data_IF_478607994804
#
_entry.id   IF_478607994804
#
_cell.length_a   1.000
_cell.length_b   1.000
_cell.length_c   1.000
_cell.angle_alpha   90.00
_cell.angle_beta   90.00
_cell.angle_gamma   90.00
#
_symmetry.space_group_name_H-M   'P 1'
#
loop_
_entity.id
_entity.type
_entity.pdbx_description
1 polymer ?
#
# COMPACT_ATOMS: atom_id res chain seq x y z
N UNK A 1 -13.30 13.29 9.68
CA UNK A 1 -11.44 13.18 10.89
C UNK A 1 -10.40 12.31 9.85
N UNK A 2 -10.70 11.28 9.25
CA UNK A 2 -9.34 10.56 8.28
C UNK A 2 -8.68 11.51 7.30
N UNK A 3 -9.14 11.95 6.74
CA UNK A 3 -9.35 13.35 5.62
C UNK A 3 -8.25 14.04 6.75
N UNK A 4 -8.42 14.66 7.78
CA UNK A 4 -7.39 15.58 8.46
C UNK A 4 -6.32 15.11 9.03
N UNK A 5 -6.22 13.48 9.10
CA UNK A 5 -5.07 12.54 10.26
C UNK A 5 -4.45 12.45 8.33
N UNK A 6 -4.61 12.14 7.16
CA UNK A 6 -3.44 12.15 6.08
C UNK A 6 -2.99 13.65 5.54
N UNK A 7 -4.11 14.90 5.67
CA UNK A 7 -3.78 15.71 5.35
C UNK A 7 -2.24 16.11 6.55
N UNK A 8 -2.46 16.11 7.76
CA UNK A 8 -1.36 15.86 8.42
C UNK A 8 -0.26 15.85 8.17
N UNK A 9 -0.46 14.15 7.78
CA UNK A 9 0.41 13.05 7.25
C UNK A 9 1.45 13.33 6.06
N UNK A 10 0.21 14.81 5.46
CA UNK A 10 1.36 15.13 4.15
C UNK A 10 1.79 16.43 4.41
N UNK A 11 1.57 17.16 5.48
CA UNK A 11 1.60 18.54 6.11
C UNK A 11 3.67 17.72 6.55
N UNK A 12 3.20 16.70 7.15
CA UNK A 12 4.72 16.40 7.90
C UNK A 12 5.07 17.53 8.89
N UNK A 13 6.29 17.65 8.80
CA UNK A 13 7.29 18.39 9.85
C UNK A 13 6.59 19.94 10.18
N UNK A 14 5.54 20.43 9.16
CA UNK A 14 4.84 21.79 9.28
C UNK A 14 3.95 21.50 10.63
N UNK A 15 2.93 19.89 10.57
CA UNK A 15 2.01 20.18 11.38
C UNK A 15 2.72 19.07 12.87
N UNK A 16 3.98 19.53 13.00
CA UNK A 16 4.70 18.59 14.82
C UNK A 16 3.94 19.25 15.24
N UNK A 17 3.44 20.26 15.75
CA UNK A 17 2.39 20.81 17.04
C UNK A 17 1.73 19.88 17.54
N UNK A 18 0.89 19.30 15.84
CA UNK A 18 0.07 17.96 16.37
C UNK A 18 0.18 16.50 16.88
N UNK A 19 1.42 16.20 16.87
CA UNK A 19 2.34 15.38 17.13
C UNK A 19 1.17 14.65 18.77
N UNK A 20 1.15 15.25 19.53
CA UNK A 20 0.08 14.93 21.00
C UNK A 20 -0.89 14.67 20.14
N UNK A 21 -1.74 14.83 19.96
CA UNK A 21 -3.06 14.75 19.15
C UNK A 21 -3.47 13.64 18.33
N UNK A 22 -2.43 12.99 17.56
CA UNK A 22 -1.85 12.17 16.59
C UNK A 22 -1.80 10.56 18.06
N UNK A 23 -1.38 10.81 18.94
CA UNK A 23 -0.66 9.98 19.90
C UNK A 23 -1.90 9.36 20.33
N UNK A 24 -2.79 10.22 20.73
CA UNK A 24 -3.64 10.68 21.71
C UNK A 24 -5.03 9.62 20.50
N UNK A 25 -4.93 9.65 19.39
CA UNK A 25 -5.72 9.17 18.58
C UNK A 25 -5.39 7.64 18.20
N UNK A 26 -4.14 7.49 18.33
CA UNK A 26 -3.56 6.31 18.15
C UNK A 26 -3.94 4.76 19.41
N UNK A 27 -3.45 5.56 20.27
CA UNK A 27 -4.02 4.85 21.63
C UNK A 27 -5.04 4.45 22.08
N UNK A 28 -6.08 5.76 21.93
CA UNK A 28 -7.34 5.55 22.19
C UNK A 28 -7.75 4.14 21.86
N UNK A 29 -8.44 3.34 22.44
CA UNK A 29 -9.16 1.95 22.31
C UNK A 29 -10.59 2.15 21.75
N UNK A 30 -11.49 3.59 21.76
CA UNK A 30 -12.73 3.97 21.95
C UNK A 30 -12.82 5.09 20.46
N UNK A 31 -11.62 4.94 20.32
CA UNK A 31 -11.66 5.57 18.82
C UNK A 31 -11.51 4.19 17.74
N UNK A 32 -12.26 4.37 16.43
CA UNK A 32 -12.25 3.41 15.44
C UNK A 32 -11.03 3.32 14.53
N UNK A 33 -11.20 2.10 14.56
CA UNK A 33 -9.77 1.27 13.85
C UNK A 33 -9.18 1.89 13.42
N UNK A 34 -9.69 2.79 12.18
CA UNK A 34 -9.42 3.48 10.52
C UNK A 34 -8.49 4.33 11.53
N UNK A 35 -8.85 5.60 12.66
CA UNK A 35 -8.65 6.62 13.05
C UNK A 35 -7.46 6.24 13.63
N UNK A 36 -7.32 4.98 14.16
CA UNK A 36 -6.08 4.98 15.18
C UNK A 36 -4.95 4.74 14.22
N UNK A 37 -5.47 3.46 13.02
CA UNK A 37 -4.03 3.44 11.80
C UNK A 37 -3.60 4.39 11.53
N UNK A 38 -5.09 5.34 10.94
CA UNK A 38 -4.72 6.69 10.01
C UNK A 38 -3.78 8.10 11.06
N UNK A 39 -4.15 7.69 12.46
CA UNK A 39 -2.82 8.57 13.25
C UNK A 39 -1.82 7.91 13.13
N UNK A 40 -1.42 6.78 13.63
CA UNK A 40 -0.23 5.85 13.40
C UNK A 40 0.67 6.22 11.63
N UNK A 41 -0.42 6.33 10.76
CA UNK A 41 0.55 6.57 9.43
C UNK A 41 0.95 8.07 9.28
N UNK A 42 0.27 8.82 10.07
CA UNK A 42 0.49 10.55 9.96
C UNK A 42 1.87 10.76 10.10
N UNK A 43 2.51 10.03 11.42
CA UNK A 43 3.70 10.18 11.08
C UNK A 43 4.99 9.95 10.55
N UNK A 44 4.33 9.52 9.74
CA UNK A 44 5.30 8.96 8.33
C UNK A 44 6.24 10.18 7.39
N UNK A 45 6.13 11.78 8.04
CA UNK A 45 6.95 13.24 7.62
C UNK A 45 7.02 14.03 9.32
N UNK A 46 6.73 13.16 10.47
CA UNK A 46 6.92 14.33 11.02
C UNK A 46 8.38 13.47 11.91
N UNK A 47 9.16 14.66 12.55
CA UNK A 47 10.31 14.73 12.84
C UNK A 47 10.41 13.12 13.92
N UNK A 48 11.58 12.98 13.30
CA UNK A 48 12.31 11.41 13.99
C UNK A 48 12.22 11.03 15.96
N UNK A 49 11.61 12.21 16.51
CA UNK A 49 11.68 12.07 17.82
C UNK A 49 10.56 11.07 17.82
N UNK A 50 11.28 9.88 18.54
CA UNK A 50 10.12 8.60 19.11
C UNK A 50 9.09 8.87 20.15
N UNK A 51 8.11 8.99 19.50
CA UNK A 51 6.64 8.91 19.86
C UNK A 51 7.07 7.90 20.70
N UNK A 52 7.33 7.52 22.19
CA UNK A 52 7.58 6.27 23.03
C UNK A 52 5.79 5.77 22.87
N UNK A 53 4.77 6.34 22.56
CA UNK A 53 3.61 5.41 21.94
C UNK A 53 3.41 4.48 21.51
N UNK A 54 4.66 4.92 19.77
CA UNK A 54 4.53 3.74 18.68
C UNK A 54 5.75 2.59 19.45
N UNK A 55 6.52 2.92 20.44
CA UNK A 55 6.97 1.46 21.33
C UNK A 55 5.68 0.54 21.67
N UNK A 56 4.88 1.32 22.94
CA UNK A 56 3.84 1.15 24.03
C UNK A 56 3.01 -0.29 22.56
N UNK A 57 2.34 0.67 21.51
CA UNK A 57 1.37 0.46 20.76
C UNK A 57 2.28 -1.08 19.99
N UNK A 58 3.52 -1.23 19.82
CA UNK A 58 4.27 -2.31 18.96
C UNK A 58 4.29 -3.64 20.45
N UNK A 59 4.46 -3.32 21.46
CA UNK A 59 4.72 -4.52 22.56
C UNK A 59 3.52 -5.13 23.25
N UNK A 60 2.43 -4.24 22.60
CA UNK A 60 0.80 -4.80 23.64
C UNK A 60 0.61 -5.84 22.23
N UNK A 61 0.53 -7.24 22.98
CA UNK A 61 0.02 -8.20 22.98
C UNK A 61 -1.34 -7.91 22.16
N UNK A 62 -1.92 -7.39 22.85
CA UNK A 62 -3.62 -7.58 23.40
C UNK A 62 -3.99 -6.06 22.19
N UNK A 63 -2.96 -5.79 21.06
CA UNK A 63 -3.61 -4.96 20.35
C UNK A 63 -3.95 -5.74 19.30
N UNK A 64 -4.77 -5.06 17.69
CA UNK A 64 -4.66 -5.27 16.86
C UNK A 64 -3.25 -5.50 15.95
N UNK A 65 -3.18 -6.64 15.33
CA UNK A 65 -1.63 -7.23 14.69
C UNK A 65 -1.61 -5.72 13.38
N UNK A 66 -2.86 -5.17 13.22
CA UNK A 66 -2.14 -4.29 11.80
C UNK A 66 -1.84 -2.96 12.37
N UNK A 67 -2.41 -2.74 13.76
CA UNK A 67 -1.79 -1.68 14.30
C UNK A 67 -0.32 -1.78 14.70
N UNK A 68 -0.20 -2.75 15.40
CA UNK A 68 1.14 -3.29 15.96
C UNK A 68 2.35 -3.11 15.28
N UNK A 69 1.98 -4.23 13.54
CA UNK A 69 2.60 -3.97 12.54
C UNK A 69 3.04 -2.40 11.81
N UNK A 70 2.06 -1.57 11.67
CA UNK A 70 2.38 -0.01 11.61
C UNK A 70 2.82 0.87 12.54
N UNK A 71 2.66 0.49 13.81
CA UNK A 71 3.30 1.13 15.09
C UNK A 71 5.14 0.79 14.97
N UNK A 72 5.65 -0.79 14.72
CA UNK A 72 6.63 -1.29 13.68
C UNK A 72 6.95 -0.27 13.26
N UNK A 73 6.42 -0.26 12.11
CA UNK A 73 6.88 0.35 10.84
C UNK A 73 6.94 1.76 10.92
N UNK A 74 6.45 2.57 11.96
CA UNK A 74 6.13 3.97 12.03
C UNK A 74 7.74 4.10 12.97
N UNK A 75 8.44 3.33 13.82
CA UNK A 75 9.55 3.31 14.47
C UNK A 75 11.04 2.80 13.81
N UNK A 76 10.73 1.83 12.69
CA UNK A 76 11.93 1.69 12.04
C UNK A 76 12.09 2.49 10.82
N UNK A 77 11.54 3.73 10.82
CA UNK A 77 12.00 4.81 10.32
C UNK A 77 13.20 5.36 10.24
N UNK A 78 13.19 5.78 11.45
CA UNK A 78 14.66 6.34 12.11
C UNK A 78 14.86 5.59 13.28
N UNK A 79 15.54 4.60 13.42
CA UNK A 79 15.67 3.36 14.58
C UNK A 79 16.78 4.17 14.92
N UNK A 80 17.33 3.96 16.46
CA UNK A 80 18.03 4.55 17.08
C UNK A 80 18.68 3.00 17.93
N UNK A 81 20.05 2.96 18.25
CA UNK A 81 20.03 1.49 19.41
C UNK A 81 19.00 1.25 20.13
N UNK A 82 18.44 2.03 21.07
CA UNK A 82 17.38 1.46 21.53
C UNK A 82 16.15 1.12 21.19
N UNK A 83 16.37 1.71 20.24
CA UNK A 83 14.64 0.77 19.07
C UNK A 83 14.92 -0.60 18.87
N UNK A 84 16.59 -0.31 18.06
CA UNK A 84 16.54 -1.57 18.06
C UNK A 84 16.73 -2.60 19.10
N UNK A 85 17.26 -2.36 20.44
CA UNK A 85 17.16 -3.41 21.31
C UNK A 85 15.72 -3.48 21.77
N UNK A 86 15.16 -2.39 21.50
CA UNK A 86 13.74 -3.19 21.91
C UNK A 86 12.82 -3.77 21.06
N UNK A 87 13.29 -3.83 19.72
CA UNK A 87 12.89 -4.59 18.54
C UNK A 87 12.86 -6.03 19.09
N UNK A 88 14.40 -5.98 19.15
CA UNK A 88 14.92 -7.18 19.15
C UNK A 88 14.45 -8.04 20.50
N UNK A 89 13.84 -7.37 21.40
CA UNK A 89 13.64 -8.15 22.87
C UNK A 89 11.85 -8.64 22.59
N UNK A 90 11.43 -7.61 22.03
CA UNK A 90 9.85 -7.88 21.40
C UNK A 90 9.65 -8.90 20.39
N UNK A 91 11.10 -8.92 20.07
CA UNK A 91 10.43 -10.18 18.51
C UNK A 91 10.99 -11.71 19.15
N UNK A 92 11.83 -11.70 20.39
CA UNK A 92 11.89 -12.72 21.04
C UNK A 92 11.02 -13.56 21.53
N UNK A 93 9.88 -12.55 22.63
CA UNK A 93 8.89 -13.22 23.40
C UNK A 93 7.30 -13.46 22.31
N UNK A 94 7.76 -12.77 21.17
CA UNK A 94 6.41 -13.01 20.29
C UNK A 94 5.50 -14.02 20.12
N UNK A 95 4.19 -13.88 20.76
CA UNK A 95 3.38 -14.73 19.96
C UNK A 95 2.60 -14.47 19.11
N UNK A 96 2.51 -13.58 18.16
CA UNK A 96 1.75 -13.26 17.18
C UNK A 96 2.68 -13.97 16.01
N UNK A 97 1.77 -15.09 15.50
CA UNK A 97 2.79 -15.37 14.08
C UNK A 97 2.61 -14.57 12.88
N UNK A 98 1.67 -13.58 13.05
CA UNK A 98 1.29 -12.45 12.16
C UNK A 98 2.19 -11.24 12.14
N UNK A 99 2.02 -10.57 13.91
CA UNK A 99 3.47 -9.73 13.78
C UNK A 99 4.90 -9.86 13.63
N UNK A 100 5.19 -11.47 14.10
CA UNK A 100 6.87 -11.93 14.01
C UNK A 100 7.04 -12.20 12.90
N UNK A 101 6.33 -12.87 12.17
CA UNK A 101 6.97 -12.91 10.65
C UNK A 101 6.80 -11.64 9.83
N UNK A 102 6.23 -10.88 9.60
CA UNK A 102 5.95 -9.80 9.58
C UNK A 102 7.61 -8.73 9.65
N UNK A 103 8.01 -8.87 10.91
CA UNK A 103 8.98 -8.33 11.96
C UNK A 103 9.82 -8.92 11.49
N UNK A 104 10.05 -10.09 11.43
CA UNK A 104 10.95 -11.11 10.89
C UNK A 104 11.39 -11.09 9.11
N UNK A 105 10.49 -10.85 8.37
CA UNK A 105 10.94 -10.67 7.14
C UNK A 105 11.33 -9.37 6.51
N UNK A 106 10.95 -8.14 7.37
CA UNK A 106 11.06 -6.76 7.20
C UNK A 106 13.02 -6.87 7.51
N UNK A 107 12.97 -7.30 8.71
CA UNK A 107 14.15 -7.08 9.14
C UNK A 107 15.43 -7.72 8.01
N UNK A 108 15.24 -8.97 7.92
CA UNK A 108 15.97 -10.03 7.15
C UNK A 108 16.03 -9.42 5.34
N UNK A 109 15.01 -8.75 5.03
CA UNK A 109 14.96 -8.16 3.81
C UNK A 109 15.73 -6.37 4.02
N UNK A 110 15.82 -5.85 5.12
CA UNK A 110 16.65 -5.07 5.61
C UNK A 110 18.04 -5.12 5.17
N UNK A 111 18.48 -6.42 5.76
CA UNK A 111 19.71 -6.78 6.03
C UNK A 111 20.36 -7.20 4.54
N UNK A 112 19.96 -7.46 3.79
CA UNK A 112 19.66 -8.03 1.83
C UNK A 112 19.95 -6.85 1.17
N UNK A 113 19.11 -5.18 1.59
CA UNK A 113 18.36 -4.46 0.90
C UNK A 113 20.09 -4.17 0.18
N UNK A 114 20.00 -3.96 -1.35
CA UNK A 114 20.72 -3.18 -2.25
C UNK A 114 20.26 -1.82 -2.95
N UNK A 115 19.18 -1.45 -2.00
CA UNK A 115 18.57 -0.22 -2.35
C UNK A 115 19.44 1.09 -1.58
N UNK A 116 19.82 1.49 -2.57
CA UNK A 116 20.87 3.22 -2.06
C UNK A 116 20.59 4.07 -0.54
N UNK A 117 19.18 4.43 -0.41
CA UNK A 117 18.63 4.66 0.50
C UNK A 117 18.63 4.17 1.46
N UNK A 118 18.83 2.83 1.71
CA UNK A 118 18.90 1.79 2.88
C UNK A 118 20.06 1.74 2.97
N UNK A 119 21.33 1.25 2.56
CA UNK A 119 22.64 1.51 3.21
C UNK A 119 23.05 1.79 4.27
N UNK A 120 22.69 3.10 4.88
CA UNK A 120 22.80 3.67 6.10
C UNK A 120 22.30 2.75 7.11
N UNK A 121 21.21 2.94 6.72
CA UNK A 121 19.94 1.81 8.15
C UNK A 121 20.30 0.41 7.97
N UNK A 122 21.02 -0.24 6.77
CA UNK A 122 21.40 -1.70 6.96
C UNK A 122 22.74 -1.94 7.95
N UNK A 123 23.80 -0.79 7.74
CA UNK A 123 24.97 -0.63 8.42
C UNK A 123 24.47 -0.50 9.80
N UNK A 124 23.49 0.35 10.06
CA UNK A 124 23.09 0.74 11.85
C UNK A 124 22.50 -0.29 12.31
N UNK A 125 22.23 -1.02 11.42
CA UNK A 125 21.01 -2.95 11.72
C UNK A 125 22.33 -3.69 12.78
N UNK A 126 21.95 -4.17 13.57
CA UNK A 126 23.10 -4.92 14.13
C UNK A 126 23.01 -6.28 13.63
N UNK A 127 23.03 -6.93 13.37
CA UNK A 127 23.80 -8.82 12.99
C UNK A 127 22.70 -9.43 13.62
N UNK A 128 22.86 -9.09 15.12
CA UNK A 128 21.85 -9.88 15.77
C UNK A 128 20.91 -9.69 16.10
N UNK A 129 20.00 -8.74 15.68
CA UNK A 129 18.62 -8.15 15.84
C UNK A 129 17.47 -9.28 15.70
N UNK A 130 18.09 -9.90 14.99
CA UNK A 130 17.11 -11.49 15.12
C UNK A 130 17.33 -12.50 15.45
N UNK A 131 16.46 -12.22 16.31
CA UNK A 131 16.32 -12.98 17.88
C UNK A 131 15.38 -14.48 17.49
N UNK A 132 14.49 -14.43 16.92
CA UNK A 132 13.81 -15.88 16.58
C UNK A 132 13.23 -15.58 14.80
N UNK A 133 13.39 -17.19 14.25
CA UNK A 133 12.70 -17.24 13.06
C UNK A 133 11.50 -17.76 13.35
N UNK A 134 11.11 -16.76 12.19
CA UNK A 134 9.32 -17.25 11.57
C UNK A 134 9.90 -17.71 10.26
N UNK A 135 9.16 -18.61 9.86
CA UNK A 135 8.75 -19.30 8.76
C UNK A 135 7.62 -18.27 7.69
N UNK A 136 7.62 -17.55 7.35
CA UNK A 136 6.27 -17.20 6.82
C UNK A 136 5.54 -18.00 5.48
N UNK A 137 5.07 -18.24 5.46
CA UNK A 137 3.89 -18.69 4.29
C UNK A 137 3.00 -17.30 3.66
N UNK A 138 3.55 -17.13 2.36
CA UNK A 138 3.37 -16.17 1.30
C UNK A 138 1.87 -15.62 1.76
N UNK A 139 0.69 -16.43 1.91
CA UNK A 139 -0.57 -16.48 1.67
C UNK A 139 -1.22 -16.93 3.27
N UNK A 140 -0.61 -16.72 4.02
CA UNK A 140 -1.47 -16.52 5.67
C UNK A 140 -0.90 -15.79 6.53
N UNK A 141 0.67 -15.17 6.44
CA UNK A 141 1.53 -14.53 7.28
C UNK A 141 1.71 -13.30 6.41
N UNK A 142 1.48 -12.15 7.37
CA UNK A 142 2.03 -10.77 6.73
C UNK A 142 3.38 -10.97 6.50
N UNK A 143 3.90 -10.55 5.56
CA UNK A 143 5.51 -10.53 5.10
C UNK A 143 5.37 -8.88 4.29
N UNK A 144 6.91 -8.58 4.43
CA UNK A 144 7.74 -7.27 3.89
C UNK A 144 8.75 -7.91 2.75
N UNK A 145 8.56 -7.49 1.52
CA UNK A 145 9.12 -7.51 0.35
C UNK A 145 10.04 -6.39 -0.27
N UNK A 146 11.32 -5.98 -0.34
CA UNK A 146 12.32 -5.02 -0.98
C UNK A 146 12.74 -5.78 -2.33
N UNK A 147 12.72 -5.26 -3.25
CA UNK A 147 13.56 -5.60 -4.65
C UNK A 147 13.94 -4.61 -5.22
N UNK A 148 15.59 -4.57 -5.45
CA UNK A 148 15.94 -3.33 -6.23
C UNK A 148 16.59 -3.87 -7.50
N UNK A 149 16.14 -3.33 -8.74
CA UNK A 149 16.86 -3.03 -9.50
C UNK A 149 17.71 -1.97 -10.47
N UNK A 150 18.84 -2.50 -10.77
CA UNK A 150 20.02 -1.64 -11.08
C UNK A 150 19.70 -1.82 -12.62
N UNK A 151 20.19 -0.80 -13.63
CA UNK A 151 20.82 -0.70 -15.11
C UNK A 151 22.24 -1.38 -14.74
N UNK A 152 22.48 -1.80 -16.12
CA UNK A 152 24.10 -2.12 -15.94
C UNK A 152 25.37 -1.04 -15.93
N UNK A 153 24.96 0.20 -16.54
CA UNK A 153 25.41 1.13 -16.26
C UNK A 153 25.48 1.97 -14.44
N UNK A 154 24.78 1.53 -13.70
CA UNK A 154 24.23 2.04 -12.41
C UNK A 154 23.79 3.18 -12.28
N UNK A 155 23.61 4.51 -13.55
CA UNK A 155 23.29 5.26 -13.22
C UNK A 155 21.63 5.70 -12.91
N UNK A 156 21.08 4.49 -13.52
CA UNK A 156 19.67 4.22 -12.77
C UNK A 156 18.88 3.24 -12.15
N UNK A 157 18.18 3.38 -11.19
CA UNK A 157 17.77 2.01 -10.30
C UNK A 157 16.23 2.39 -9.94
N UNK A 158 15.51 1.29 -9.82
CA UNK A 158 14.00 1.09 -9.31
C UNK A 158 14.13 0.00 -8.00
N UNK A 159 13.98 0.79 -7.00
CA UNK A 159 13.28 -0.10 -5.76
C UNK A 159 11.65 -0.46 -5.59
N UNK A 160 10.94 -0.93 -5.60
CA UNK A 160 9.74 -2.23 -5.47
C UNK A 160 10.20 -2.56 -3.75
N UNK A 161 9.09 -2.08 -3.09
CA UNK A 161 8.96 -2.44 -1.64
C UNK A 161 7.44 -3.06 -1.64
N UNK A 162 7.47 -3.90 -1.21
CA UNK A 162 5.46 -4.74 -1.14
C UNK A 162 5.44 -5.07 0.40
N UNK A 163 3.63 -4.77 1.12
CA UNK A 163 3.89 -5.20 2.11
C UNK A 163 2.69 -6.10 2.11
N UNK A 164 2.09 -7.20 2.46
CA UNK A 164 0.82 -7.76 2.73
C UNK A 164 1.04 -7.98 3.98
N UNK A 165 -0.18 -7.57 5.02
CA UNK A 165 -0.73 -7.50 6.09
C UNK A 165 -2.24 -8.19 6.21
N UNK A 166 -1.78 -9.59 7.19
CA UNK A 166 -2.56 -10.59 7.49
C UNK A 166 -3.19 -10.11 8.88
N UNK A 167 -4.37 -10.71 8.77
CA UNK A 167 -5.13 -10.55 10.27
C UNK A 167 -5.65 -11.90 10.52
N UNK A 168 -5.35 -12.74 12.00
CA UNK A 168 -6.16 -13.65 12.40
C UNK A 168 -7.79 -13.98 12.11
N UNK A 169 -8.47 -12.67 12.11
CA UNK A 169 -9.71 -12.66 11.66
C UNK A 169 -10.19 -13.01 10.05
N UNK A 170 -9.27 -13.50 9.20
CA UNK A 170 -9.47 -13.37 7.70
C UNK A 170 -8.50 -14.18 6.78
N UNK A 171 -8.69 -14.88 6.00
CA UNK A 171 -7.79 -15.60 5.22
C UNK A 171 -7.65 -14.68 3.84
N UNK A 172 -8.15 -13.53 4.25
CA UNK A 172 -7.38 -12.49 2.84
C UNK A 172 -6.37 -11.56 3.29
N UNK A 173 -5.68 -10.81 3.00
CA UNK A 173 -5.03 -10.23 3.51
C UNK A 173 -5.94 -8.57 3.88
N UNK A 174 -5.69 -8.58 4.48
CA UNK A 174 -6.44 -7.01 5.27
C UNK A 174 -5.79 -5.94 5.16
N UNK A 175 -4.24 -5.60 4.45
CA UNK A 175 -4.29 -4.65 3.66
C UNK A 175 -2.68 -5.25 2.29
N UNK A 176 -2.62 -4.48 1.83
CA UNK A 176 -1.14 -4.80 0.66
C UNK A 176 -1.31 -3.24 0.30
N UNK A 177 0.05 -3.05 0.42
CA UNK A 177 0.78 -2.15 -0.08
C UNK A 177 1.84 -2.50 -1.32
N UNK A 178 2.29 -1.73 -2.55
CA UNK A 178 2.93 -1.66 -3.21
C UNK A 178 4.07 -0.01 -3.49
N UNK A 179 5.11 0.34 -3.17
CA UNK A 179 5.23 1.32 -3.03
C UNK A 179 6.71 1.07 -4.30
N UNK A 180 7.28 2.02 -5.07
CA UNK A 180 7.93 2.34 -5.73
C UNK A 180 8.73 3.27 -6.12
N UNK A 181 9.85 3.40 -5.90
CA UNK A 181 11.08 4.44 -5.93
C UNK A 181 12.24 4.13 -6.98
N UNK A 182 11.97 5.40 -7.88
CA UNK A 182 13.50 5.51 -8.65
C UNK A 182 14.33 6.06 -8.40
N UNK A 183 15.58 5.29 -8.16
CA UNK A 183 17.37 6.39 -8.43
C UNK A 183 17.76 6.69 -9.68
N UNK A 184 18.19 7.96 -10.04
CA UNK A 184 18.58 8.46 -10.80
C UNK A 184 19.58 9.99 -10.42
N UNK A 185 20.65 9.61 -11.37
CA UNK A 185 21.53 10.79 -10.47
C UNK A 185 22.32 10.97 -9.56
N UNK A 186 22.04 9.96 -8.85
CA UNK A 186 22.53 9.50 -6.97
C UNK A 186 21.40 10.30 -6.44
N UNK A 187 19.92 10.42 -6.92
CA UNK A 187 18.84 11.04 -6.09
C UNK A 187 17.66 10.03 -6.51
N UNK A 188 17.38 9.77 -5.17
CA UNK A 188 15.99 8.68 -5.68
C UNK A 188 14.50 9.70 -5.07
N UNK A 189 13.43 9.06 -5.68
CA UNK A 189 12.17 9.56 -6.38
C UNK A 189 11.22 8.68 -5.92
N UNK A 190 10.67 8.61 -4.97
CA UNK A 190 9.50 8.29 -3.84
C UNK A 190 8.38 8.61 -5.76
N UNK A 191 8.11 7.16 -6.27
CA UNK A 191 7.21 7.95 -7.62
C UNK A 191 5.74 7.21 -6.97
N UNK A 192 5.49 6.16 -6.68
CA UNK A 192 3.73 6.17 -6.70
C UNK A 192 3.73 4.75 -5.62
N UNK A 193 3.07 5.13 -4.56
CA UNK A 193 2.59 4.13 -3.58
C UNK A 193 1.12 3.91 -3.93
N UNK A 194 0.54 2.53 -3.89
CA UNK A 194 -0.54 2.04 -4.10
C UNK A 194 -1.13 1.49 -2.70
N UNK A 195 -1.89 1.44 -2.19
CA UNK A 195 -2.47 0.88 -1.03
C UNK A 195 -4.02 0.57 -1.18
N UNK A 196 -4.10 -1.25 -0.58
CA UNK A 196 -5.61 -1.73 -0.97
C UNK A 196 -5.47 -2.12 0.70
N UNK A 197 -6.89 -1.93 0.93
CA UNK A 197 -7.32 -2.32 2.61
C UNK A 197 -8.84 -2.91 2.61
N UNK A 198 -8.85 -4.16 2.75
CA UNK A 198 -10.10 -4.74 2.76
C UNK A 198 -10.12 -5.53 4.38
N UNK A 199 -11.83 -5.05 4.34
CA UNK A 199 -12.45 -5.84 5.74
C UNK A 199 -13.64 -6.56 4.96
N UNK A 200 -14.02 -7.54 5.54
CA UNK A 200 -15.31 -8.36 5.29
C UNK A 200 -15.29 -8.91 3.60
N UNK A 201 -14.12 -8.81 2.91
CA UNK A 201 -14.42 -9.16 1.40
C UNK A 201 -14.57 -11.04 1.07
N UNK A 202 -14.71 -11.91 2.23
CA UNK A 202 -14.37 -13.21 2.10
C UNK A 202 -15.28 -13.66 1.08
N UNK A 203 -16.90 -13.26 1.01
CA UNK A 203 -18.11 -13.62 0.37
C UNK A 203 -17.56 -13.09 -1.17
N UNK A 204 -17.31 -11.97 -1.17
CA UNK A 204 -16.74 -11.15 -2.64
C UNK A 204 -15.93 -12.65 -2.66
N UNK A 205 -14.83 -12.87 -2.23
CA UNK A 205 -13.68 -13.85 -2.50
C UNK A 205 -14.24 -15.16 -3.04
N UNK A 206 -15.09 -15.63 -2.25
CA UNK A 206 -15.63 -16.76 -2.44
C UNK A 206 -16.44 -16.68 -3.85
N UNK A 207 -16.98 -15.58 -4.28
CA UNK A 207 -17.95 -15.67 -5.47
C UNK A 207 -17.53 -15.97 -6.60
N UNK A 208 -16.07 -14.85 -6.54
CA UNK A 208 -15.02 -14.84 -7.78
C UNK A 208 -14.29 -15.98 -7.76
N UNK A 209 -13.79 -16.39 -6.55
CA UNK A 209 -12.77 -17.36 -6.82
C UNK A 209 -12.99 -19.02 -6.06
N UNK A 210 -14.04 -19.07 -5.73
CA UNK A 210 -14.51 -20.25 -5.16
C UNK A 210 -14.67 -21.60 -5.96
N UNK A 211 -14.66 -22.65 -5.68
CA UNK A 211 -14.97 -23.64 -6.89
C UNK A 211 -16.31 -23.89 -6.52
N UNK A 212 -16.78 -24.39 -8.18
CA UNK A 212 -17.87 -24.71 -8.78
C UNK A 212 -18.95 -25.64 -8.07
N UNK A 213 -19.11 -25.52 -6.68
CA UNK A 213 -19.74 -26.62 -5.93
C UNK A 213 -21.38 -26.12 -5.80
N UNK A 214 -22.50 -26.31 -6.44
CA UNK A 214 -23.53 -26.00 -5.77
C UNK A 214 -23.93 -24.96 -5.72
N UNK A 215 -24.68 -24.07 -6.70
CA UNK A 215 -25.76 -23.23 -6.64
C UNK A 215 -26.23 -22.77 -7.51
N UNK A 216 -27.43 -23.92 -8.00
CA UNK A 216 -27.84 -23.60 -8.66
C UNK A 216 -29.22 -25.13 -8.67
N UNK A 217 -29.90 -24.83 -7.78
CA UNK A 217 -31.31 -25.81 -7.74
C UNK A 217 -31.80 -25.44 -6.03
N UNK A 218 -31.89 -24.48 -5.39
CA UNK A 218 -32.52 -24.29 -3.96
C UNK A 218 -33.19 -23.12 -3.94
N UNK A 219 -33.96 -22.72 -4.90
CA UNK A 219 -34.68 -21.19 -4.75
C UNK A 219 -36.06 -22.23 -5.31
N UNK A 220 -37.44 -22.06 -4.72
CA UNK A 220 -38.55 -22.14 -5.38
C UNK A 220 -39.00 -24.15 -5.01
N UNK A 221 -39.13 -24.99 -4.02
CA UNK A 221 -40.09 -25.27 -3.62
C UNK A 221 -40.96 -24.65 -2.55
N UNK A 222 -41.75 -23.73 -2.68
CA UNK A 222 -43.20 -23.31 -2.01
C UNK A 222 -43.25 -24.59 -1.71
N UNK A 223 -44.11 -24.61 -0.23
CA UNK A 223 -44.72 -25.64 0.35
C UNK A 223 -46.07 -26.09 -0.59
N UNK A 224 -45.88 -27.33 -0.92
CA UNK A 224 -47.30 -27.96 -1.69
C UNK A 224 -47.13 -28.92 -0.18
N UNK A 225 -48.18 -28.94 0.80
CA UNK A 225 -48.41 -30.07 1.89
C UNK A 225 -48.74 -31.35 1.00
N UNK A 226 -47.97 -32.38 1.00
CA UNK A 226 -48.83 -33.76 0.67
C UNK A 226 -48.08 -34.50 1.90
N UNK A 227 -49.24 -35.20 2.68
CA UNK A 227 -49.35 -35.73 3.85
C UNK A 227 -48.22 -37.02 4.02
N UNK A 228 -48.14 -37.25 4.73
CA UNK A 228 -47.18 -38.59 4.91
C UNK A 228 -48.09 -39.57 4.73
N UNK A 229 -47.41 -40.68 4.21
CA UNK A 229 -48.14 -41.79 4.00
C UNK A 229 -47.80 -43.08 5.36
N UNK A 230 -49.14 -43.75 5.52
CA UNK A 230 -49.31 -44.31 7.07
C UNK A 230 -47.60 -45.63 6.76
N UNK A 231 -47.53 -45.68 8.20
CA UNK A 231 -46.39 -46.91 8.64
C UNK A 231 -46.93 -48.38 8.71
N UNK A 232 -46.50 -49.02 7.90
CA UNK A 232 -46.18 -50.38 8.62
C UNK A 232 -45.05 -50.83 9.53
N UNK A 233 -45.75 -51.98 10.51
CA UNK A 233 -44.36 -52.34 11.74
C UNK A 233 -43.80 -53.12 11.45
N UNK A 234 -42.49 -52.83 12.37
CA UNK A 234 -40.64 -54.00 11.85
C UNK A 234 -40.38 -54.01 13.32
N UNK A 235 -40.13 -54.69 13.83
CA UNK A 235 -40.03 -54.73 15.81
C UNK A 235 -38.47 -54.05 16.36
N UNK A 236 -38.90 -53.52 17.42
CA UNK A 236 -37.64 -52.70 18.23
C UNK A 236 -36.46 -54.33 18.51
N UNK A 237 -35.51 -53.77 19.37
CA UNK A 237 -35.19 -53.35 20.44
C UNK A 237 -34.17 -52.78 20.68
N UNK A 238 -34.85 -52.39 22.18
CA UNK A 238 -34.49 -51.94 23.49
C UNK A 238 -32.83 -51.07 22.87
N UNK A 239 -33.08 -50.10 23.89
CA UNK A 239 -32.02 -49.27 25.00
C UNK A 239 -32.92 -47.84 25.14
N UNK A 240 -33.55 -47.26 26.22
CA UNK A 240 -33.63 -46.27 27.18
C UNK A 240 -32.14 -45.11 27.36
N UNK A 241 -32.27 -44.44 26.44
CA UNK A 241 -31.01 -43.40 26.44
C UNK A 241 -32.24 -42.01 25.50
N UNK A 242 -32.64 -40.76 26.56
CA UNK A 242 -33.64 -39.62 26.31
C UNK A 242 -32.80 -39.02 24.93
N UNK A 243 -34.12 -39.03 24.07
CA UNK A 243 -33.45 -38.22 23.09
C UNK A 243 -33.06 -36.35 22.59
N UNK A 244 -34.29 -36.11 24.07
CA UNK A 244 -34.61 -34.63 24.33
C UNK A 244 -33.25 -33.62 24.29
N UNK A 245 -31.94 -34.04 24.96
CA UNK A 245 -30.70 -33.32 25.10
C UNK A 245 -29.65 -32.72 23.96
N UNK A 246 -29.96 -33.97 22.96
CA UNK A 246 -29.23 -33.67 21.70
C UNK A 246 -30.01 -32.97 20.92
N UNK A 247 -31.38 -32.90 20.64
CA UNK A 247 -32.03 -31.85 19.98
C UNK A 247 -31.90 -30.64 20.40
N UNK A 248 -32.09 -30.01 21.92
CA UNK A 248 -31.79 -29.01 22.58
C UNK A 248 -30.35 -28.29 22.53
N UNK A 249 -29.64 -29.00 22.12
CA UNK A 249 -27.81 -28.71 21.62
C UNK A 249 -27.66 -28.39 20.75
N UNK A 250 -28.63 -28.96 19.61
CA UNK A 250 -28.50 -28.87 18.22
C UNK A 250 -29.28 -27.76 17.65
N UNK A 251 -30.74 -27.93 18.23
CA UNK A 251 -31.06 -25.97 18.38
C UNK A 251 -30.87 -24.53 18.54
N UNK A 252 -29.56 -25.02 20.03
CA UNK A 252 -29.05 -24.15 20.86
C UNK A 252 -27.80 -23.92 19.67
N UNK A 253 -27.15 -25.01 19.02
CA UNK A 253 -25.96 -24.61 18.01
C UNK A 253 -26.60 -23.69 16.96
N UNK A 254 -27.26 -24.44 16.20
CA UNK A 254 -28.38 -23.95 15.02
C UNK A 254 -28.83 -22.49 14.97
N UNK A 255 -29.30 -22.18 16.19
CA UNK A 255 -29.36 -20.48 16.64
C UNK A 255 -28.48 -20.24 16.97
N UNK A 256 -27.41 -20.36 17.31
CA UNK A 256 -25.95 -19.54 17.52
C UNK A 256 -24.94 -19.23 16.01
N UNK A 257 -25.57 -20.56 15.56
CA UNK A 257 -25.27 -20.56 13.73
C UNK A 257 -25.51 -19.29 13.46
N UNK A 258 -27.14 -19.58 13.31
CA UNK A 258 -27.93 -18.67 12.36
C UNK A 258 -27.98 -17.09 13.01
N UNK A 259 -27.69 -16.80 14.28
CA UNK A 259 -27.58 -15.65 14.77
C UNK A 259 -26.06 -14.76 14.10
N UNK A 260 -24.77 -15.76 14.28
CA UNK A 260 -23.95 -15.47 13.61
C UNK A 260 -23.89 -15.67 11.70
N UNK A 261 -24.92 -15.96 11.23
CA UNK A 261 -25.17 -15.97 9.99
C UNK A 261 -26.11 -14.45 9.82
N UNK A 262 -26.97 -13.87 10.49
CA UNK A 262 -27.79 -12.66 10.73
C UNK A 262 -26.49 -11.16 10.70
N UNK A 263 -25.45 -11.63 11.05
CA UNK A 263 -24.49 -10.08 11.11
C UNK A 263 -23.57 -10.38 9.85
N UNK A 264 -24.33 -10.05 8.50
CA UNK A 264 -23.34 -9.57 6.97
C UNK A 264 -23.10 -8.61 7.60
N UNK A 265 -21.56 -8.47 8.03
CA UNK A 265 -20.83 -7.00 7.89
C UNK A 265 -20.71 -6.97 6.14
N UNK A 266 -20.68 -5.41 6.31
CA UNK A 266 -20.63 -4.97 4.36
C UNK A 266 -19.52 -4.88 4.50
N UNK A 267 -18.85 -5.39 2.95
CA UNK A 267 -17.46 -5.14 2.51
C UNK A 267 -17.00 -3.86 2.93
N UNK A 268 -16.00 -3.25 3.31
CA UNK A 268 -15.11 -2.27 3.24
C UNK A 268 -14.29 -2.68 2.52
N UNK A 269 -13.65 -1.44 1.62
CA UNK A 269 -12.51 -1.37 0.99
C UNK A 269 -12.07 -0.11 0.57
N UNK A 270 -10.37 0.20 1.27
CA UNK A 270 -9.91 1.74 0.84
C UNK A 270 -9.10 1.49 -0.19
N UNK A 271 -8.74 2.13 -1.11
CA UNK A 271 -8.06 2.19 -2.06
C UNK A 271 -7.15 4.08 -1.76
N UNK A 272 -5.62 3.63 -1.58
CA UNK A 272 -5.27 5.01 -1.49
C UNK A 272 -3.95 5.26 -2.36
N UNK A 273 -3.79 6.14 -2.73
CA UNK A 273 -2.70 6.88 -3.77
C UNK A 273 -1.68 7.30 -3.13
N UNK A 274 -0.52 7.30 -3.08
CA UNK A 274 0.50 8.45 -3.39
C UNK A 274 1.46 8.47 -3.97
N UNK A 275 1.91 9.74 -3.86
CA UNK A 275 2.54 10.43 -5.63
C UNK A 275 3.17 11.10 -4.97
N UNK A 276 4.94 10.89 -4.69
CA UNK A 276 6.03 11.71 -4.03
C UNK A 276 6.07 11.49 -2.88
N UNK A 277 5.44 10.50 -2.20
CA UNK A 277 5.04 10.43 -0.76
C UNK A 277 4.02 11.06 -0.38
N UNK A 278 3.26 12.01 -1.41
CA UNK A 278 1.98 12.84 -0.63
C UNK A 278 0.89 12.12 -1.15
N UNK A 279 0.06 11.92 -0.25
CA UNK A 279 -1.52 11.13 -0.69
C UNK A 279 -2.19 11.98 -0.87
N UNK A 280 -2.54 11.78 -2.38
CA UNK A 280 -3.38 12.33 -3.23
C UNK A 280 -4.90 11.86 -3.43
N UNK A 281 -5.36 10.80 -3.39
CA UNK A 281 -6.98 10.17 -3.08
C UNK A 281 -6.46 9.22 -2.58
N UNK A 282 -7.99 9.32 -2.13
CA UNK A 282 -8.25 7.42 -1.57
C UNK A 282 -10.01 7.51 -1.33
N UNK A 283 -10.13 6.50 -1.76
CA UNK A 283 -11.38 5.92 -1.97
C UNK A 283 -12.25 4.66 -1.20
N UNK A 284 -13.16 5.09 -0.63
CA UNK A 284 -14.04 3.76 0.43
C UNK A 284 -14.77 3.31 -0.75
N UNK A 285 -15.02 1.92 -1.18
CA UNK A 285 -15.93 1.31 -1.89
C UNK A 285 -17.18 0.40 -1.04
N UNK A 286 -17.07 0.81 0.43
CA UNK A 286 -18.30 -0.13 1.05
C UNK A 286 -19.58 0.48 1.62
N UNK A 287 -19.89 1.83 0.71
CA UNK A 287 -21.27 2.74 0.58
C UNK A 287 -21.90 2.32 -0.88
N UNK A 288 -21.75 1.35 -1.66
CA UNK A 288 -22.73 1.56 -2.83
C UNK A 288 -24.20 1.58 -2.74
N UNK A 289 -24.85 1.90 -1.92
CA UNK A 289 -25.80 2.77 -1.34
C UNK A 289 -26.16 3.68 -0.86
N UNK A 290 -26.58 5.03 -1.48
CA UNK A 290 -27.05 6.32 -1.26
C UNK A 290 -25.59 7.27 -1.73
N UNK A 291 -26.20 8.40 -2.36
CA UNK A 291 -24.85 9.13 -2.72
C UNK A 291 -23.83 9.37 -3.33
N UNK A 292 -23.52 9.09 -4.18
CA UNK A 292 -22.10 9.46 -4.50
C UNK A 292 -21.91 11.17 -4.44
N UNK A 293 -22.06 11.42 -3.39
CA UNK A 293 -21.49 13.04 -3.53
C UNK A 293 -20.47 13.17 -3.84
N UNK A 294 -20.39 14.19 -5.54
CA UNK A 294 -19.20 14.39 -6.34
C UNK A 294 -18.41 15.26 -5.16
N UNK A 295 -17.24 13.95 -5.15
CA UNK A 295 -15.73 14.42 -5.19
C UNK A 295 -14.91 13.48 -5.66
N UNK A 296 -14.67 12.25 -5.30
CA UNK A 296 -14.36 11.32 -5.07
C UNK A 296 -14.24 10.63 -6.63
N UNK A 297 -14.90 10.78 -7.86
CA UNK A 297 -15.34 9.88 -9.18
C UNK A 297 -13.59 10.32 -10.21
N UNK A 298 -13.02 10.59 -9.65
CA UNK A 298 -11.24 10.72 -10.78
C UNK A 298 -10.77 9.00 -10.37
N UNK A 299 -11.01 8.16 -8.81
CA UNK A 299 -9.91 7.35 -9.28
C UNK A 299 -11.17 5.69 -9.42
N UNK A 300 -12.64 5.90 -9.55
CA UNK A 300 -13.15 4.62 -9.57
C UNK A 300 -13.10 4.79 -11.44
N UNK A 301 -13.56 6.46 -11.66
CA UNK A 301 -13.19 6.24 -13.40
C UNK A 301 -11.71 6.14 -14.47
N UNK A 302 -11.10 6.31 -13.18
CA UNK A 302 -9.38 6.02 -13.38
C UNK A 302 -9.47 4.09 -13.63
N UNK A 303 -10.01 3.73 -12.98
CA UNK A 303 -10.09 2.10 -12.55
C UNK A 303 -10.23 1.52 -13.61
N UNK A 304 -11.88 2.09 -14.18
CA UNK A 304 -12.41 1.38 -15.13
C UNK A 304 -11.80 2.11 -16.68
N UNK A 305 -11.05 3.12 -16.71
CA UNK A 305 -10.30 3.50 -17.94
C UNK A 305 -9.50 2.51 -18.11
N UNK A 306 -8.59 2.20 -17.19
CA UNK A 306 -7.57 1.43 -16.59
C UNK A 306 -7.82 -0.36 -17.42
N UNK A 307 -9.01 -0.86 -16.76
CA UNK A 307 -9.82 -1.86 -17.06
C UNK A 307 -9.90 -1.92 -18.39
N UNK A 308 -10.82 -1.22 -19.04
CA UNK A 308 -11.18 -0.46 -20.28
C UNK A 308 -10.03 -0.49 -21.42
N UNK A 309 -8.66 -0.98 -21.44
CA UNK A 309 -7.72 -0.51 -22.29
C UNK A 309 -7.02 0.69 -22.43
N UNK A 310 -7.99 1.75 -21.90
CA UNK A 310 -7.42 3.04 -22.20
C UNK A 310 -6.58 3.86 -21.28
N UNK A 311 -5.25 4.26 -21.61
CA UNK A 311 -3.93 4.74 -21.54
C UNK A 311 -4.55 6.28 -20.79
N UNK A 312 -4.03 6.29 -19.21
CA UNK A 312 -4.13 7.35 -18.72
C UNK A 312 -2.77 8.15 -18.37
N UNK A 313 -2.39 9.28 -18.54
CA UNK A 313 -1.67 9.96 -18.49
C UNK A 313 -1.63 11.52 -17.43
N UNK A 314 -0.32 11.26 -16.76
CA UNK A 314 -0.70 11.95 -15.44
C UNK A 314 0.62 13.15 -15.84
N UNK A 315 0.56 14.09 -15.88
CA UNK A 315 1.51 15.00 -16.08
C UNK A 315 1.36 16.54 -14.97
N UNK A 316 3.22 16.38 -14.26
CA UNK A 316 3.23 17.32 -12.98
C UNK A 316 4.80 17.79 -13.11
N UNK A 317 4.56 19.06 -13.23
CA UNK A 317 5.38 19.82 -13.15
C UNK A 317 6.11 20.67 -12.08
N UNK A 318 7.15 20.85 -11.50
CA UNK A 318 7.73 21.74 -10.57
C UNK A 318 8.66 22.58 -10.54
N UNK A 319 8.56 23.49 -10.09
CA UNK A 319 10.17 24.24 -9.86
C UNK A 319 10.88 23.84 -8.57
N UNK A 320 11.92 23.65 -8.81
CA UNK A 320 12.77 22.97 -7.66
C UNK A 320 13.59 24.24 -7.28
N UNK A 321 14.06 25.14 -7.89
CA UNK A 321 15.16 26.04 -7.24
C UNK A 321 14.78 27.57 -8.14
N UNK A 322 14.54 28.62 -7.83
CA UNK A 322 14.73 29.90 -8.73
C UNK A 322 15.35 30.91 -7.66
N UNK A 323 16.69 31.02 -8.10
CA UNK A 323 17.63 32.32 -7.37
C UNK A 323 18.00 33.08 -8.73
N UNK A 324 18.12 34.41 -7.92
CA UNK A 324 18.00 35.29 -8.36
C UNK A 324 19.36 36.46 -7.26
N UNK A 325 20.60 36.78 -8.02
CA UNK A 325 21.50 37.41 -7.46
C UNK A 325 21.92 38.96 -8.25
N UNK A 326 21.79 40.20 -7.68
CA UNK A 326 22.28 40.97 -8.43
C UNK A 326 23.34 41.91 -7.58
N UNK A 327 24.39 41.95 -8.45
CA UNK A 327 25.66 42.68 -7.62
C UNK A 327 26.21 43.89 -8.17
N UNK A 328 26.48 44.94 -8.11
CA UNK A 328 26.84 45.95 -8.29
C UNK A 328 28.41 45.70 -8.70
N UNK A 329 28.50 46.20 -10.25
CA UNK A 329 30.01 46.32 -10.95
C UNK A 329 30.44 47.59 -10.70
N UNK A 330 32.02 47.53 -11.31
CA UNK A 330 32.74 48.94 -10.98
C UNK A 330 32.25 49.87 -12.28
N UNK A 331 31.70 49.51 -13.16
CA UNK A 331 31.49 50.16 -13.90
C UNK A 331 29.93 51.01 -13.43
N UNK A 332 29.52 50.58 -12.50
CA UNK A 332 28.07 51.08 -12.33
C UNK A 332 26.67 50.47 -12.67
N UNK A 333 27.12 49.76 -13.47
CA UNK A 333 26.28 48.69 -13.98
C UNK A 333 25.51 47.60 -12.99
N UNK A 334 24.65 46.79 -13.02
CA UNK A 334 24.10 45.95 -12.04
C UNK A 334 24.36 44.55 -12.94
N UNK A 335 25.33 43.58 -12.52
CA UNK A 335 25.16 42.09 -12.82
C UNK A 335 24.29 41.33 -11.89
N UNK A 336 23.12 40.50 -13.29
CA UNK A 336 22.45 39.65 -12.70
C UNK A 336 22.58 38.19 -12.88
N UNK A 337 23.14 37.50 -11.69
CA UNK A 337 23.05 36.05 -11.86
C UNK A 337 21.85 35.19 -11.80
N UNK A 338 20.81 34.59 -12.22
CA UNK A 338 19.90 33.65 -12.11
C UNK A 338 20.29 32.16 -12.51
N UNK A 339 19.48 31.40 -11.56
CA UNK A 339 19.47 29.98 -11.60
C UNK A 339 17.96 29.75 -11.17
N UNK A 340 17.61 29.11 -12.33
CA UNK A 340 16.09 28.13 -12.63
C UNK A 340 16.31 27.02 -12.75
N UNK A 341 16.32 25.92 -11.73
CA UNK A 341 15.83 24.38 -11.69
C UNK A 341 14.44 24.25 -12.06
N UNK A 342 14.19 23.39 -12.97
CA UNK A 342 12.56 23.06 -13.11
C UNK A 342 12.59 21.11 -13.57
N UNK A 343 11.49 20.67 -12.84
CA UNK A 343 11.13 19.21 -13.21
C UNK A 343 9.92 19.37 -13.99
N UNK A 344 9.62 18.29 -14.89
CA UNK A 344 8.40 17.54 -15.17
C UNK A 344 8.43 16.31 -15.63
N UNK A 345 7.18 15.68 -14.75
CA UNK A 345 7.33 13.94 -15.00
C UNK A 345 5.98 13.91 -15.51
N UNK A 346 6.31 12.71 -16.13
CA UNK A 346 4.73 12.66 -17.19
C UNK A 346 4.68 10.97 -16.89
N UNK A 347 3.74 10.62 -16.23
CA UNK A 347 3.51 8.93 -15.66
C UNK A 347 2.34 8.45 -17.21
N UNK A 348 2.87 7.74 -17.97
CA UNK A 348 1.63 7.27 -18.90
C UNK A 348 0.98 5.27 -17.77
N UNK A 349 0.27 5.26 -17.96
CA UNK A 349 -0.49 4.05 -17.15
C UNK A 349 -1.22 3.04 -18.28
N UNK A 350 -1.74 2.28 -18.41
CA UNK A 350 -2.24 1.34 -19.55
C UNK A 350 -2.21 -0.01 -19.18
N UNK A 351 -3.63 -0.09 -18.32
CA UNK A 351 -4.30 -1.77 -18.60
C UNK A 351 -5.38 -2.08 -19.46
N UNK A 352 -5.39 -3.83 -19.15
CA UNK A 352 -6.28 -4.28 -20.03
C UNK A 352 -6.55 -5.51 -19.21
N UNK A 353 -7.99 -5.60 -19.20
CA UNK A 353 -8.30 -6.89 -18.34
C UNK A 353 -8.97 -7.25 -19.34
N UNK A 354 -9.06 -8.84 -19.67
CA UNK A 354 -9.91 -9.62 -20.59
C UNK A 354 -10.27 -10.58 -19.28
N UNK A 355 -11.39 -10.71 -19.19
CA UNK A 355 -12.46 -11.99 -18.34
C UNK A 355 -13.52 -12.62 -19.25
N UNK A 356 -13.09 -13.22 -20.46
CA UNK A 356 -13.73 -14.13 -21.22
C UNK A 356 -14.81 -15.27 -20.40
N UNK A 357 -14.26 -15.59 -19.39
CA UNK A 357 -14.81 -16.98 -18.52
C UNK A 357 -14.47 -16.75 -17.06
N UNK A 358 -14.60 -17.04 -15.58
CA UNK A 358 -14.89 -16.69 -14.46
C UNK A 358 -13.54 -17.47 -13.92
N UNK A 359 -12.50 -18.61 -14.99
CA UNK A 359 -11.88 -19.42 -14.68
C UNK A 359 -10.64 -18.50 -15.68
N UNK A 360 -11.05 -17.78 -16.91
CA UNK A 360 -10.03 -17.80 -18.01
C UNK A 360 -9.58 -15.80 -17.78
N UNK A 361 -8.64 -15.59 -17.37
CA UNK A 361 -8.39 -14.19 -17.06
C UNK A 361 -7.27 -13.77 -17.46
N UNK A 362 -7.08 -12.98 -18.22
CA UNK A 362 -5.60 -12.15 -18.73
C UNK A 362 -5.90 -10.30 -18.29
N UNK A 363 -4.94 -10.23 -17.48
CA UNK A 363 -4.55 -8.85 -17.03
C UNK A 363 -3.17 -8.33 -17.49
N UNK A 364 -2.86 -7.18 -18.25
CA UNK A 364 -2.07 -6.79 -19.08
C UNK A 364 -1.85 -5.44 -19.03
N UNK A 365 -0.77 -4.99 -18.42
CA UNK A 365 -0.78 -3.07 -18.36
C UNK A 365 0.80 -3.12 -18.84
N UNK A 366 1.30 -1.58 -18.34
CA UNK A 366 2.41 -1.07 -18.87
C UNK A 366 2.11 0.59 -17.70
N UNK A 367 3.30 0.64 -17.23
CA UNK A 367 3.75 1.75 -16.60
C UNK A 367 4.49 2.65 -17.34
N UNK A 368 4.36 4.05 -18.03
CA UNK A 368 5.81 4.57 -18.40
C UNK A 368 6.08 5.78 -17.92
N UNK A 369 6.73 5.82 -16.98
CA UNK A 369 6.97 7.24 -16.54
C UNK A 369 8.08 7.83 -17.06
N UNK A 370 8.03 9.61 -17.27
CA UNK A 370 9.56 9.89 -18.15
C UNK A 370 9.26 11.29 -17.38
N UNK A 371 10.79 11.92 -17.38
CA UNK A 371 10.90 13.13 -16.12
C UNK A 371 12.29 13.76 -17.20
N UNK A 372 12.17 15.24 -17.10
CA UNK A 372 12.38 16.12 -17.55
C UNK A 372 13.23 17.12 -16.55
N UNK A 373 14.86 17.01 -16.44
CA UNK A 373 15.28 18.02 -15.58
C UNK A 373 15.57 19.12 -16.82
N UNK A 374 15.19 20.80 -16.33
CA UNK A 374 15.60 21.34 -17.25
C UNK A 374 16.46 22.29 -16.23
N UNK A 375 18.08 22.58 -16.31
CA UNK A 375 18.48 23.63 -15.71
C UNK A 375 19.04 24.83 -16.82
N UNK A 376 18.98 26.05 -15.77
CA UNK A 376 19.28 27.19 -17.11
C UNK A 376 19.61 28.33 -16.21
N UNK A 377 21.40 28.67 -16.28
CA UNK A 377 21.61 29.48 -15.39
C UNK A 377 22.04 30.82 -16.76
N UNK A 378 21.63 32.26 -15.85
CA UNK A 378 22.30 33.36 -16.71
C UNK A 378 22.56 34.45 -16.05
N UNK A 379 24.07 34.68 -16.45
CA UNK A 379 24.79 35.70 -15.88
C UNK A 379 25.28 36.66 -17.10
N UNK A 380 24.64 37.96 -16.25
CA UNK A 380 24.22 39.19 -16.97
C UNK A 380 24.32 40.71 -16.95
N UNK A 381 25.22 41.55 -17.58
CA UNK A 381 24.74 42.49 -16.87
C UNK A 381 23.36 43.30 -17.31
N UNK A 382 22.42 44.44 -17.13
CA UNK A 382 21.53 44.98 -17.01
C UNK A 382 21.10 46.65 -16.76
N UNK A 383 21.35 47.20 -18.03
CA UNK A 383 21.38 48.88 -18.46
C UNK A 383 20.00 49.41 -18.88
N UNK A 384 19.96 50.68 -18.67
CA UNK A 384 18.79 51.22 -19.27
C UNK A 384 18.81 51.13 -20.66
N UNK A 385 20.18 50.97 -21.51
CA UNK A 385 20.20 50.85 -22.78
C UNK A 385 19.91 49.08 -23.29
N UNK A 386 19.82 48.26 -22.53
CA UNK A 386 20.12 46.65 -23.25
C UNK A 386 20.44 46.00 -22.00
N UNK A 387 20.41 45.31 -22.23
CA UNK A 387 20.89 43.08 -21.41
C UNK A 387 21.90 42.82 -22.25
N UNK A 388 22.99 42.58 -21.74
CA UNK A 388 24.40 41.62 -22.43
C UNK A 388 24.66 40.75 -21.57
N UNK A 389 24.67 39.42 -21.87
CA UNK A 389 25.15 37.90 -20.90
C UNK A 389 25.03 36.97 -21.79
N UNK A 390 25.71 35.84 -21.23
CA UNK A 390 25.32 34.24 -21.34
C UNK A 390 24.19 33.88 -20.70
N UNK A 391 23.79 32.98 -21.60
CA UNK A 391 22.89 31.64 -20.86
C UNK A 391 23.07 30.43 -21.16
N UNK A 392 22.55 30.18 -20.37
CA UNK A 392 23.29 28.33 -20.28
C UNK A 392 22.21 27.89 -20.14
N UNK A 393 21.24 26.61 -20.88
CA UNK A 393 20.44 25.96 -20.41
C UNK A 393 21.03 24.46 -20.56
N UNK A 394 20.68 23.49 -20.20
CA UNK A 394 20.98 21.90 -20.02
C UNK A 394 19.51 21.53 -19.71
N UNK A 395 19.11 20.23 -20.35
CA UNK A 395 18.15 19.75 -20.34
C UNK A 395 18.77 18.25 -20.26
N UNK A 396 17.93 17.43 -18.92
CA UNK A 396 18.19 16.09 -18.87
C UNK A 396 17.10 15.17 -18.81
N UNK A 397 16.90 14.29 -20.38
CA UNK A 397 15.48 13.57 -20.03
C UNK A 397 15.91 12.45 -19.96
N UNK A 398 15.16 11.57 -18.58
CA UNK A 398 14.91 10.18 -18.58
C UNK A 398 13.62 9.59 -18.83
N UNK A 399 13.48 8.22 -19.82
CA UNK A 399 12.33 7.12 -19.61
C UNK A 399 12.74 6.10 -19.33
N UNK A 400 11.51 5.59 -18.63
CA UNK A 400 12.04 4.09 -17.90
C UNK A 400 10.16 3.44 -18.52
N UNK A 401 10.04 2.23 -18.99
CA UNK A 401 9.36 1.36 -18.93
C UNK A 401 9.06 0.27 -18.17
N UNK A 402 7.85 -0.32 -17.63
CA UNK A 402 7.45 -1.33 -16.98
C UNK A 402 6.64 -1.82 -17.47
N UNK A 403 6.52 -2.90 -17.95
CA UNK A 403 5.42 -3.76 -19.04
C UNK A 403 5.38 -5.24 -18.48
N UNK A 404 4.84 -5.66 -17.82
CA UNK A 404 3.76 -6.98 -17.39
C UNK A 404 2.65 -6.96 -17.57
N UNK A 405 2.20 -8.72 -17.32
CA UNK A 405 1.06 -8.90 -17.43
C UNK A 405 0.84 -10.80 -16.78
N UNK A 406 -0.30 -11.03 -16.39
CA UNK A 406 -0.72 -11.98 -15.55
C UNK A 406 -1.81 -13.10 -16.36
N UNK A 407 -1.17 -14.07 -17.08
CA UNK A 407 -2.75 -14.81 -17.74
C UNK A 407 -2.73 -16.30 -16.82
N UNK A 408 -4.00 -16.67 -16.49
CA UNK A 408 -4.49 -17.85 -15.94
C UNK A 408 -5.82 -18.63 -17.19
N UNK A 409 -5.27 -19.25 -17.36
CA UNK A 409 -6.48 -20.38 -18.09
C UNK A 409 -7.14 -21.99 -17.32
N UNK A 410 -8.33 -22.23 -17.58
CA UNK A 410 -8.32 -23.00 -16.51
C UNK A 410 -7.88 -24.17 -16.36
N UNK A 411 -7.11 -25.27 -15.82
CA UNK A 411 -6.38 -26.23 -15.94
C UNK A 411 -4.89 -26.22 -16.39
N UNK A 412 -4.42 -25.08 -16.47
CA UNK A 412 -2.77 -24.33 -17.62
C UNK A 412 -2.44 -23.61 -16.03
N UNK A 413 -0.99 -23.57 -16.26
CA UNK A 413 -0.09 -22.99 -15.20
C UNK A 413 -0.75 -21.54 -15.38
N UNK A 414 -0.43 -20.94 -14.33
CA UNK A 414 -0.79 -19.32 -13.83
C UNK A 414 0.90 -18.75 -14.47
N UNK A 415 0.36 -18.21 -15.92
CA UNK A 415 2.00 -17.21 -16.33
C UNK A 415 2.19 -15.94 -15.57
N UNK A 416 3.10 -15.72 -15.63
CA UNK A 416 3.55 -13.78 -14.73
C UNK A 416 4.50 -13.87 -15.95
N UNK A 417 4.54 -12.52 -16.38
CA UNK A 417 5.70 -12.00 -17.01
C UNK A 417 5.57 -10.44 -16.76
N UNK A 418 7.35 -10.26 -16.52
CA UNK A 418 7.41 -9.16 -16.07
C UNK A 418 8.56 -8.72 -17.00
N UNK A 419 8.48 -8.30 -18.07
CA UNK A 419 9.76 -7.42 -19.12
C UNK A 419 10.47 -6.70 -18.67
N UNK A 420 11.84 -6.50 -18.77
CA UNK A 420 13.05 -5.75 -18.19
C UNK A 420 12.71 -4.07 -18.81
N UNK A 421 12.72 -3.24 -18.38
CA UNK A 421 12.98 -1.77 -18.95
C UNK A 421 13.84 -1.27 -19.82
N UNK A 422 12.82 -0.76 -20.78
CA UNK A 422 13.76 -0.43 -22.41
C UNK A 422 14.51 0.70 -21.68
N UNK A 423 16.19 0.24 -21.99
CA UNK A 423 16.79 1.11 -22.32
C UNK A 423 16.41 2.41 -22.27
N UNK A 424 17.51 3.40 -21.52
CA UNK A 424 17.22 5.15 -21.18
C UNK A 424 18.03 5.53 -22.37
N UNK A 425 17.67 6.14 -22.88
CA UNK A 425 18.03 7.26 -23.99
C UNK A 425 18.09 8.22 -23.02
N UNK A 426 19.24 8.39 -22.28
CA UNK A 426 19.74 9.83 -21.52
C UNK A 426 20.19 10.75 -22.78
N UNK A 427 19.37 12.08 -23.30
CA UNK A 427 19.59 12.96 -24.60
C UNK A 427 19.94 13.81 -23.74
N UNK A 428 21.24 14.05 -23.68
CA UNK A 428 22.01 16.15 -23.61
C UNK A 428 21.32 16.50 -24.77
N UNK A 429 20.54 17.60 -24.30
CA UNK A 429 20.16 18.71 -25.39
C UNK A 429 20.58 20.21 -25.56
#
# INVERSE_FOLDING_TARGET
LLFVLKAIGNAGQAATALTPKLSTCASLRSCPHEIRLGAIQAFRRVPCSADPLLLVLYQNSEEDSEIRINAYLALMRCPGEEVFAQVRHTQAGEQSTQVGSFVWSHLLQLLKTDDPLKQSLREAVPEDIVSREFHPEVWKHSSYSDVTFRSASGSLGANLEGTLLFSPASFLPRSATANLTIHALGHAFNLLELGLRLENAEEMARRLFGPKSFWGQEEKRQAQAKEPPEAEPGPTPSNPACPGERSRRMRDLQQKVARRRGERQALKCQLSMKVFGHELSFVNCGVMGSHVTHQSLNLAELAVKLLKGQEVQVNRRLNLAMQELTFPTMSGLPARLTLNVSAAVSIRVRGTADFQQRSDFSVNGYVKPSALLQISAQMGTVGALGQAGLRWVTGIHGTASLDGGIQARKGQDLRVHLNTPEEVMELFR
#
